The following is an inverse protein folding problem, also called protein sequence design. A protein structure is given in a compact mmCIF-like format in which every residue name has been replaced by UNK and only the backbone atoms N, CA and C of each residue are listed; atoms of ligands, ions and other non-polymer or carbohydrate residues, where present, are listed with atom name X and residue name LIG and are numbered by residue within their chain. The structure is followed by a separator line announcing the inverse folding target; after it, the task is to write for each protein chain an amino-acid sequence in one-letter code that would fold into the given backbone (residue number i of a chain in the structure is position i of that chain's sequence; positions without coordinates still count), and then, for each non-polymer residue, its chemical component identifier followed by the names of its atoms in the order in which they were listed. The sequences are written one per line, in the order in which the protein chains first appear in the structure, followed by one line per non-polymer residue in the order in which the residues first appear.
data_IF_128654586211
#
_entry.id   IF_128654586211
#
_cell.length_a   1.000
_cell.length_b   1.000
_cell.length_c   1.000
_cell.angle_alpha   90.00
_cell.angle_beta   90.00
_cell.angle_gamma   90.00
#
_symmetry.space_group_name_H-M   'P 1'
#
loop_
_entity.id
_entity.type
_entity.pdbx_description
1 polymer ?
#
# COMPACT_ATOMS: atom_id res chain seq x y z
N UNK A 1 -1.70 -5.02 8.61
CA UNK A 1 -0.57 -4.99 8.76
C UNK A 1 0.12 -5.70 9.79
N UNK A 2 1.83 -5.78 9.52
CA UNK A 2 2.55 -5.98 10.63
C UNK A 2 2.55 -4.89 11.79
N UNK A 3 3.32 -5.35 13.03
CA UNK A 3 3.09 -4.61 14.49
C UNK A 3 4.05 -3.75 13.75
N UNK A 4 5.10 -3.42 13.27
CA UNK A 4 5.97 -2.31 12.84
C UNK A 4 5.58 -0.60 11.87
N UNK A 5 4.22 -1.27 11.73
CA UNK A 5 3.17 -0.30 10.67
C UNK A 5 2.26 -0.76 10.99
N UNK A 6 1.58 -0.86 11.99
CA UNK A 6 -0.17 -0.88 13.63
C UNK A 6 -0.19 -0.09 13.38
N UNK A 7 0.02 1.48 13.68
CA UNK A 7 -0.27 2.55 13.83
C UNK A 7 -0.81 3.14 12.71
N UNK A 8 0.07 3.07 11.66
CA UNK A 8 -0.52 3.98 10.41
C UNK A 8 -1.91 3.49 9.77
N UNK A 9 -2.15 2.58 9.54
CA UNK A 9 -3.51 1.67 9.76
C UNK A 9 -4.25 1.57 10.53
N UNK A 10 -4.40 2.07 11.58
CA UNK A 10 -4.70 2.07 12.67
C UNK A 10 -4.83 3.50 13.21
N UNK A 11 -4.83 4.12 14.29
CA UNK A 11 -4.58 4.98 14.77
C UNK A 11 -4.23 6.69 13.97
N UNK A 12 -3.61 6.64 12.35
CA UNK A 12 -3.14 7.71 12.03
C UNK A 12 -4.33 7.69 10.90
N UNK A 13 -4.75 6.21 10.36
CA UNK A 13 -5.59 5.87 9.76
C UNK A 13 -7.09 6.48 9.96
N UNK A 14 -7.48 6.95 11.31
CA UNK A 14 -8.75 6.93 12.13
C UNK A 14 -8.41 8.44 12.37
N UNK A 15 -7.63 9.54 11.90
CA UNK A 15 -7.80 10.95 12.36
C UNK A 15 -7.08 10.83 13.63
N UNK A 16 -6.50 9.79 14.35
CA UNK A 16 -5.54 10.02 15.63
C UNK A 16 -6.44 9.46 17.09
N UNK A 17 -7.23 8.57 16.63
CA UNK A 17 -8.38 7.64 17.32
C UNK A 17 -7.43 6.56 17.93
N UNK A 18 -7.79 6.18 19.02
CA UNK A 18 -7.12 4.34 19.67
C UNK A 18 -8.05 3.76 19.13
N UNK A 19 -9.10 4.28 19.50
CA UNK A 19 -10.51 3.18 19.65
C UNK A 19 -10.67 2.64 18.04
N UNK A 20 -10.98 1.48 17.46
CA UNK A 20 -11.68 1.22 16.24
C UNK A 20 -13.07 1.79 16.13
N UNK A 21 -13.32 2.02 14.79
CA UNK A 21 -14.78 2.87 13.97
C UNK A 21 -15.45 1.54 14.36
N UNK A 22 -16.81 1.85 14.29
CA UNK A 22 -17.73 0.95 14.30
C UNK A 22 -17.23 -0.03 12.78
N UNK A 23 -18.03 -1.28 12.80
CA UNK A 23 -17.37 -2.51 12.06
C UNK A 23 -16.01 -2.83 11.32
N UNK A 24 -14.89 -2.15 11.77
CA UNK A 24 -13.64 -1.77 12.05
C UNK A 24 -12.74 -3.19 12.16
N UNK A 25 -12.68 -4.41 11.26
CA UNK A 25 -11.67 -5.22 12.03
C UNK A 25 -10.29 -4.57 11.34
N UNK A 26 -9.11 -4.98 12.69
CA UNK A 26 -8.04 -5.00 13.12
C UNK A 26 -7.43 -6.67 13.12
N UNK A 27 -7.14 -6.65 11.67
CA UNK A 27 -5.62 -8.01 11.96
C UNK A 27 -3.75 -7.32 11.79
N UNK A 28 -3.62 -7.56 13.40
CA UNK A 28 -2.35 -7.42 13.13
C UNK A 28 -0.97 -8.33 13.24
N UNK A 29 -0.46 -8.69 12.28
CA UNK A 29 0.60 -9.68 12.11
C UNK A 29 1.95 -9.48 13.06
N UNK A 30 2.07 -10.31 14.32
CA UNK A 30 3.93 -9.65 14.56
C UNK A 30 4.73 -9.87 13.83
N UNK A 31 5.74 -8.36 13.87
CA UNK A 31 6.84 -8.15 13.18
C UNK A 31 7.81 -9.56 13.46
N UNK A 32 9.05 -9.86 12.77
CA UNK A 32 10.41 -10.46 13.29
C UNK A 32 10.73 -10.01 14.17
N UNK A 33 10.95 -10.84 15.73
CA UNK A 33 12.04 -10.31 16.75
C UNK A 33 13.55 -10.45 16.31
N UNK A 34 14.12 -9.48 15.24
CA UNK A 34 15.53 -9.44 15.00
C UNK A 34 16.10 -8.32 14.88
N UNK A 35 17.30 -8.15 15.06
CA UNK A 35 18.11 -7.09 15.66
C UNK A 35 18.27 -6.31 14.67
N UNK A 36 18.06 -6.24 12.72
CA UNK A 36 17.90 -5.68 11.62
C UNK A 36 17.14 -6.63 10.88
N UNK A 37 16.39 -5.26 10.25
CA UNK A 37 15.49 -6.31 8.41
C UNK A 37 15.98 -6.89 7.53
N UNK A 38 17.29 -6.52 7.35
CA UNK A 38 18.18 -6.95 6.61
C UNK A 38 18.56 -8.13 6.24
N UNK A 39 18.25 -8.93 7.67
CA UNK A 39 18.33 -10.47 7.87
C UNK A 39 17.16 -11.66 7.79
N UNK A 40 16.19 -10.35 7.71
CA UNK A 40 15.04 -11.49 6.92
C UNK A 40 14.10 -10.37 6.40
N UNK A 41 14.57 -10.20 5.21
CA UNK A 41 13.72 -8.85 4.02
C UNK A 41 12.45 -9.36 3.91
N UNK A 42 11.77 -10.64 4.08
CA UNK A 42 10.22 -11.06 3.97
C UNK A 42 9.69 -10.65 4.94
N UNK A 43 10.46 -10.28 6.46
CA UNK A 43 9.63 -10.10 7.48
C UNK A 43 8.31 -10.63 7.64
N UNK A 44 7.26 -10.04 8.20
CA UNK A 44 6.22 -10.96 7.90
C UNK A 44 5.20 -11.07 6.85
N UNK A 45 5.36 -10.72 5.64
CA UNK A 45 4.65 -9.85 4.18
C UNK A 45 3.95 -11.09 3.71
N UNK A 46 4.50 -12.21 3.79
CA UNK A 46 3.98 -13.69 3.42
C UNK A 46 2.70 -14.07 4.17
N UNK A 47 2.70 -13.89 5.37
CA UNK A 47 1.73 -14.24 6.71
C UNK A 47 1.15 -13.23 6.53
N UNK A 48 1.14 -12.08 6.24
CA UNK A 48 -0.11 -10.72 6.44
C UNK A 48 -0.71 -11.22 4.72
N UNK A 49 -0.44 -11.74 3.77
CA UNK A 49 -0.79 -11.79 2.71
C UNK A 49 -1.55 -13.37 2.72
N UNK A 50 -1.30 -14.23 3.22
CA UNK A 50 -2.37 -15.43 3.82
C UNK A 50 -3.17 -15.31 4.73
N UNK A 51 -2.91 -14.56 5.94
CA UNK A 51 -4.29 -14.04 6.64
C UNK A 51 -5.42 -13.32 5.71
N UNK A 52 -4.92 -12.37 4.91
CA UNK A 52 -6.31 -11.37 4.19
C UNK A 52 -6.63 -12.05 2.72
N UNK A 53 -6.23 -13.23 2.71
CA UNK A 53 -6.50 -13.81 1.58
C UNK A 53 -7.84 -14.86 1.75
N UNK A 54 -7.29 -15.68 3.34
CA UNK A 54 -8.00 -16.25 3.98
C UNK A 54 -9.46 -15.65 4.59
N UNK A 55 -8.83 -14.36 4.94
CA UNK A 55 -10.43 -13.81 5.41
C UNK A 55 -10.97 -13.05 4.47
N UNK A 56 -10.80 -12.58 2.95
CA UNK A 56 -11.02 -12.45 1.91
C UNK A 56 -12.22 -13.98 1.28
N UNK A 57 -11.77 -15.23 1.94
CA UNK A 57 -13.08 -16.17 1.57
C UNK A 57 -13.39 -16.57 2.53
N UNK A 58 -13.10 -16.08 3.36
CA UNK A 58 -14.26 -16.48 4.71
C UNK A 58 -16.22 -15.72 4.50
N UNK A 59 -16.26 -15.08 3.54
CA UNK A 59 -17.26 -14.23 2.89
C UNK A 59 -17.83 -13.02 3.91
N UNK A 60 -17.05 -12.73 4.32
CA UNK A 60 -17.16 -11.37 5.04
C UNK A 60 -17.20 -10.35 3.86
N UNK A 61 -17.81 -9.08 3.46
CA UNK A 61 -17.99 -8.57 2.85
C UNK A 61 -17.43 -6.99 3.17
N UNK A 62 -16.23 -7.15 3.38
CA UNK A 62 -15.50 -5.90 3.21
C UNK A 62 -15.62 -5.18 1.99
N UNK A 63 -15.93 -3.89 2.47
CA UNK A 63 -16.63 -3.05 1.41
C UNK A 63 -15.05 -2.21 1.07
N UNK A 64 -14.24 -2.30 2.37
CA UNK A 64 -12.98 -1.03 2.23
C UNK A 64 -11.87 -2.40 3.03
N UNK A 65 -10.94 -2.71 2.36
CA UNK A 65 -9.35 -2.61 3.10
C UNK A 65 -8.13 -2.24 2.79
N UNK A 66 -7.61 -1.97 3.77
CA UNK A 66 -6.29 -1.07 3.92
C UNK A 66 -5.09 -2.05 4.59
N UNK A 67 -4.18 -2.07 3.72
CA UNK A 67 -2.77 -2.98 3.93
C UNK A 67 -1.53 -2.35 3.75
N UNK A 68 -0.82 -2.41 4.75
CA UNK A 68 0.79 -2.03 4.92
C UNK A 68 1.55 -2.90 4.85
N UNK A 69 2.48 -2.93 3.80
CA UNK A 69 3.65 -3.90 3.54
C UNK A 69 5.15 -3.01 4.23
N UNK A 70 5.20 -3.22 5.50
CA UNK A 70 6.62 -2.52 5.95
C UNK A 70 7.61 -2.98 5.28
N UNK A 71 7.94 -3.91 4.51
CA UNK A 71 8.96 -4.62 3.98
C UNK A 71 10.24 -3.23 3.40
N UNK A 72 9.88 -2.89 2.37
CA UNK A 72 10.55 -1.97 1.48
C UNK A 72 11.20 -0.26 2.36
N UNK A 73 10.57 0.09 3.04
CA UNK A 73 10.61 0.81 4.25
C UNK A 73 11.57 0.59 5.19
N UNK A 74 11.76 -0.57 6.41
CA UNK A 74 11.80 -1.15 7.24
C UNK A 74 13.22 -1.67 7.03
N UNK A 75 12.75 -2.58 5.66
CA UNK A 75 14.71 -2.93 5.47
C UNK A 75 15.36 -1.67 4.63
N UNK A 76 14.89 -0.52 3.80
CA UNK A 76 15.43 0.59 3.12
C UNK A 76 16.54 1.21 4.07
N UNK A 77 15.85 1.58 5.65
CA UNK A 77 16.61 2.24 6.86
C UNK A 77 18.19 0.92 7.55
N UNK A 78 17.55 -0.39 7.18
CA UNK A 78 19.47 -0.54 7.15
C UNK A 78 20.45 -0.03 6.14
N UNK A 79 20.33 0.49 5.04
CA UNK A 79 20.92 0.98 4.14
C UNK A 79 21.75 -0.64 3.24
N UNK A 80 21.14 -1.78 3.36
CA UNK A 80 21.45 -3.11 2.79
C UNK A 80 20.61 -3.11 1.43
N UNK A 81 21.39 -2.77 0.08
CA UNK A 81 20.56 -2.00 -0.78
C UNK A 81 20.24 -3.41 -1.32
N UNK A 82 21.13 -4.89 -1.10
CA UNK A 82 20.38 -6.48 -1.79
C UNK A 82 19.45 -7.08 -0.88
N UNK A 83 19.04 -6.68 0.23
CA UNK A 83 18.16 -6.51 1.25
C UNK A 83 16.76 -5.90 0.94
N UNK A 84 16.88 -4.61 0.48
CA UNK A 84 16.24 -3.87 -0.16
C UNK A 84 15.57 -4.86 -1.72
N UNK A 85 16.24 -4.69 -2.11
CA UNK A 85 15.50 -5.04 -3.63
C UNK A 85 14.67 -6.54 -3.34
N UNK A 86 15.63 -7.73 -2.52
CA UNK A 86 14.72 -8.90 -1.93
C UNK A 86 13.15 -8.50 -1.28
N UNK A 87 13.52 -7.66 -0.57
CA UNK A 87 12.13 -6.95 0.02
C UNK A 87 11.05 -6.74 -0.61
N UNK A 88 11.60 -5.73 -1.89
CA UNK A 88 10.30 -5.33 -2.95
C UNK A 88 10.11 -6.68 -3.62
N UNK A 89 10.81 -7.55 -4.01
CA UNK A 89 10.46 -8.71 -4.76
C UNK A 89 9.55 -9.39 -4.19
N UNK A 90 9.66 -9.34 -2.48
CA UNK A 90 8.53 -10.58 -2.27
C UNK A 90 6.96 -9.59 -1.89
N UNK A 91 7.53 -8.25 -1.67
CA UNK A 91 6.44 -7.41 -1.77
C UNK A 91 5.53 -7.81 -2.93
N UNK A 92 6.33 -7.52 -4.02
CA UNK A 92 5.88 -7.95 -5.26
C UNK A 92 5.38 -9.40 -5.77
N UNK A 93 5.68 -10.17 -5.03
CA UNK A 93 5.07 -11.64 -5.03
C UNK A 93 3.48 -11.90 -4.59
N UNK A 94 3.56 -10.98 -2.83
CA UNK A 94 2.43 -10.95 -2.32
C UNK A 94 1.24 -10.03 -2.90
N UNK A 95 1.49 -8.95 -3.55
CA UNK A 95 0.59 -8.05 -4.14
C UNK A 95 0.36 -8.76 -5.48
N UNK A 96 1.06 -9.67 -6.16
CA UNK A 96 0.74 -10.40 -7.38
C UNK A 96 -0.90 -11.42 -7.08
N UNK A 97 -0.33 -11.76 -5.57
CA UNK A 97 -1.35 -12.75 -5.47
C UNK A 97 -2.69 -12.16 -4.88
N UNK A 98 -2.47 -10.91 -4.29
CA UNK A 98 -3.59 -10.17 -3.79
C UNK A 98 -4.61 -9.70 -5.08
N UNK A 99 -3.87 -8.80 -6.13
CA UNK A 99 -4.08 -8.55 -7.52
C UNK A 99 -5.08 -9.71 -8.06
N UNK A 100 -4.55 -10.64 -8.28
CA UNK A 100 -5.16 -12.16 -8.91
C UNK A 100 -6.49 -12.39 -8.03
N UNK A 101 -6.80 -12.10 -6.86
CA UNK A 101 -7.76 -12.76 -6.03
C UNK A 101 -9.03 -11.13 -6.37
N UNK A 102 -8.43 -10.11 -5.99
CA UNK A 102 -9.18 -9.12 -6.39
C UNK A 102 -10.04 -8.68 -7.83
N UNK A 103 -8.93 -9.18 -8.91
CA UNK A 103 -9.30 -9.34 -10.03
C UNK A 103 -10.64 -10.33 -10.03
N UNK A 104 -10.41 -12.00 -9.69
CA UNK A 104 -11.06 -12.98 -9.58
C UNK A 104 -12.36 -12.58 -9.12
N UNK A 105 -12.49 -12.32 -7.88
CA UNK A 105 -13.69 -11.67 -6.91
C UNK A 105 -14.39 -10.16 -7.87
N UNK A 106 -13.71 -9.63 -8.40
CA UNK A 106 -14.51 -8.48 -8.89
C UNK A 106 -14.24 -7.17 -8.27
N UNK A 107 -13.03 -7.18 -7.56
CA UNK A 107 -12.73 -6.02 -6.78
C UNK A 107 -12.16 -5.37 -7.58
N UNK A 108 -11.42 -3.76 -6.70
CA UNK A 108 -10.64 -2.77 -7.36
C UNK A 108 -9.70 -2.68 -6.44
N UNK A 109 -8.23 -3.06 -6.58
CA UNK A 109 -6.93 -2.41 -6.17
C UNK A 109 -6.08 -1.44 -6.50
N UNK A 110 -5.84 -0.83 -5.30
CA UNK A 110 -4.99 0.18 -5.26
C UNK A 110 -3.83 -0.12 -4.82
N UNK A 111 -2.64 0.22 -5.35
CA UNK A 111 -1.06 0.09 -5.03
C UNK A 111 -0.95 1.44 -4.85
N UNK A 112 0.19 1.94 -3.53
CA UNK A 112 0.63 3.02 -3.77
C UNK A 112 1.77 3.16 -2.62
N UNK A 113 2.61 3.91 -2.68
CA UNK A 113 3.03 4.39 -1.41
C UNK A 113 2.99 5.58 -0.82
N UNK A 114 3.37 6.00 1.14
CA UNK A 114 3.43 7.13 1.51
C UNK A 114 4.61 8.14 1.18
N UNK A 115 5.39 7.63 1.04
CA UNK A 115 6.71 8.00 0.50
C UNK A 115 7.53 7.67 -0.09
N UNK A 116 8.90 7.88 -0.50
CA UNK A 116 10.06 7.21 -1.08
C UNK A 116 11.33 6.91 -0.25
N UNK A 117 12.31 5.45 -0.20
CA UNK A 117 12.67 5.32 0.54
C UNK A 117 13.73 4.07 -0.47
N UNK A 118 12.88 3.27 -0.92
CA UNK A 118 13.84 2.18 -1.32
C UNK A 118 14.62 2.52 -2.73
N UNK A 119 14.09 3.33 -3.43
CA UNK A 119 14.66 3.39 -4.97
C UNK A 119 15.49 4.72 -4.81
N UNK A 120 16.26 5.31 -3.66
CA UNK A 120 16.89 6.26 -3.98
C UNK A 120 17.89 5.94 -2.45
N UNK A 121 18.68 4.74 -2.47
CA UNK A 121 19.05 4.64 -1.38
C UNK A 121 21.16 4.88 -1.45
N UNK A 122 20.68 5.56 -2.59
CA UNK A 122 22.53 6.52 -2.53
C UNK A 122 22.80 7.59 -2.68
N UNK A 123 23.37 8.64 -1.84
CA UNK A 123 22.86 9.80 -1.54
C UNK A 123 23.65 10.07 -3.49
N UNK A 124 23.41 10.91 -4.58
CA UNK A 124 23.73 11.11 -5.30
C UNK A 124 24.46 11.91 -5.29
N UNK A 125 24.96 13.04 -4.68
CA UNK A 125 26.18 14.23 -4.24
C UNK A 125 27.27 13.58 -3.75
N UNK A 126 27.03 12.45 -2.54
CA UNK A 126 28.40 12.14 -1.90
C UNK A 126 28.14 10.73 -2.01
N UNK A 127 27.72 9.86 -3.10
CA UNK A 127 27.80 8.22 -3.20
C UNK A 127 27.88 7.51 -2.14
N UNK A 128 27.21 8.53 -0.84
CA UNK A 128 26.91 7.35 0.66
C UNK A 128 25.75 7.00 0.86
N UNK A 129 25.65 5.72 1.33
CA UNK A 129 24.38 5.51 1.78
C UNK A 129 23.53 6.27 2.51
N UNK A 130 22.24 6.15 1.78
CA UNK A 130 20.63 7.12 2.37
C UNK A 130 19.93 6.20 2.87
N UNK A 131 19.70 6.29 3.96
CA UNK A 131 18.66 5.59 4.34
C UNK A 131 17.05 6.18 5.26
N UNK A 132 17.13 7.91 4.73
CA UNK A 132 15.93 8.40 4.84
C UNK A 132 15.35 8.68 3.90
N UNK A 133 14.01 9.35 4.15
CA UNK A 133 12.41 9.39 3.37
C UNK A 133 12.89 9.66 2.56
N UNK A 134 12.57 10.14 1.04
CA UNK A 134 12.77 11.42 0.20
C UNK A 134 11.34 11.53 -0.46
N UNK A 135 10.86 12.71 -0.94
CA UNK A 135 10.00 13.29 -2.00
C UNK A 135 9.79 13.13 -3.39
N UNK A 136 10.75 12.03 -3.67
CA UNK A 136 10.70 11.15 -4.78
C UNK A 136 8.74 10.86 -5.20
N UNK A 137 8.19 10.68 -6.54
CA UNK A 137 7.39 10.24 -7.10
C UNK A 137 7.13 9.29 -6.96
N UNK A 138 5.78 8.85 -5.85
CA UNK A 138 5.04 7.52 -5.70
C UNK A 138 4.78 6.98 -6.83
N UNK A 139 4.77 5.61 -7.13
CA UNK A 139 3.83 4.79 -8.09
C UNK A 139 2.11 5.15 -7.63
N UNK A 140 1.06 5.06 -8.16
CA UNK A 140 -0.33 4.28 -8.34
C UNK A 140 -0.44 4.16 -8.78
N UNK A 141 -0.96 2.95 -9.06
CA UNK A 141 -1.29 1.76 -9.80
C UNK A 141 -3.29 1.22 -9.34
N UNK A 142 -3.77 1.27 -10.27
CA UNK A 142 -4.93 0.37 -10.49
C UNK A 142 -5.33 -0.73 -11.05
N UNK A 143 -5.44 -1.89 -10.46
CA UNK A 143 -5.88 -2.78 -11.11
C UNK A 143 -7.29 -3.27 -10.33
N UNK A 144 -8.02 -3.65 -11.71
CA UNK A 144 -9.49 -3.73 -11.83
C UNK A 144 -9.70 -4.83 -13.17
N UNK A 145 -10.44 -5.38 -12.99
CA UNK A 145 -11.38 -6.36 -14.33
C UNK A 145 -11.51 -5.47 -15.23
N UNK A 146 -12.09 -4.65 -15.20
CA UNK A 146 -12.75 -3.47 -16.05
C UNK A 146 -11.47 -2.79 -16.97
N UNK A 147 -10.19 -2.65 -16.26
CA UNK A 147 -9.08 -2.09 -16.79
C UNK A 147 -7.97 -3.10 -17.56
N UNK A 148 -8.40 -4.65 -18.04
CA UNK A 148 -7.70 -5.97 -18.24
C UNK A 148 -7.66 -5.15 -19.93
N UNK A 149 -6.10 -5.64 -20.09
CA UNK A 149 -6.20 -4.91 -21.56
C UNK A 149 -6.30 -3.62 -22.26
N UNK A 150 -6.66 -2.59 -21.08
CA UNK A 150 -6.45 -1.11 -21.32
C UNK A 150 -5.74 -0.86 -20.74
N UNK A 151 -4.35 -0.74 -21.32
CA UNK A 151 -3.13 0.44 -20.97
C UNK A 151 -3.56 1.82 -21.31
N UNK A 152 -3.71 2.39 -19.66
CA UNK A 152 -3.68 3.82 -19.90
C UNK A 152 -2.80 4.09 -18.52
N UNK A 153 -2.39 5.66 -19.09
CA UNK A 153 -1.61 6.39 -17.90
C UNK A 153 -2.24 7.01 -17.37
N UNK A 154 -2.31 6.98 -15.95
CA UNK A 154 -3.36 8.05 -14.90
C UNK A 154 -2.75 9.63 -15.15
N UNK A 155 -3.09 10.58 -15.00
CA UNK A 155 -2.74 11.75 -14.78
C UNK A 155 -1.87 11.69 -13.47
N UNK A 156 -0.68 12.59 -13.10
CA UNK A 156 0.28 12.58 -12.15
C UNK A 156 -0.71 13.39 -11.03
N UNK A 157 -0.73 13.19 -9.95
CA UNK A 157 -1.52 13.54 -8.72
C UNK A 157 -0.61 13.55 -7.62
N UNK A 158 -1.34 14.02 -6.34
CA UNK A 158 -0.67 13.88 -4.73
C UNK A 158 -0.86 12.88 -4.16
N UNK A 159 -0.33 12.77 -2.91
CA UNK A 159 -0.98 11.59 -2.06
C UNK A 159 -2.48 12.54 -1.38
N UNK A 160 -3.02 13.20 -1.37
CA UNK A 160 -4.01 13.62 -0.56
C UNK A 160 -5.26 13.17 -1.82
N UNK A 161 -5.00 12.94 -3.47
CA UNK A 161 -5.63 12.68 -4.19
C UNK A 161 -6.42 11.22 -4.01
N UNK A 162 -4.81 10.28 -3.19
CA UNK A 162 -5.54 8.83 -3.23
C UNK A 162 -7.23 8.48 -2.50
N UNK A 163 -7.33 9.29 -1.27
CA UNK A 163 -8.50 9.02 -0.23
C UNK A 163 -9.96 9.52 -1.27
N UNK A 164 -9.95 10.46 -2.14
CA UNK A 164 -10.66 10.99 -3.22
C UNK A 164 -11.07 10.03 -4.02
N UNK A 165 -10.33 9.16 -4.80
CA UNK A 165 -9.78 8.20 -5.52
C UNK A 165 -10.79 6.84 -4.95
N UNK A 166 -10.93 6.28 -4.05
CA UNK A 166 -11.01 5.25 -3.40
C UNK A 166 -12.86 6.03 -2.61
N UNK A 167 -13.02 6.92 -2.65
CA UNK A 167 -14.28 7.72 -2.11
C UNK A 167 -15.05 7.49 -3.30
N UNK A 168 -14.77 7.92 -4.56
CA UNK A 168 -15.44 7.89 -5.72
C UNK A 168 -15.55 6.42 -6.21
N UNK A 169 -14.19 5.08 -6.19
CA UNK A 169 -14.64 3.98 -6.32
C UNK A 169 -16.16 3.34 -6.02
N UNK A 170 -16.11 3.47 -4.56
CA UNK A 170 -16.66 3.16 -3.43
C UNK A 170 -17.95 3.85 -3.44
N UNK A 171 -18.27 4.97 -4.50
CA UNK A 171 -19.56 5.98 -4.76
C UNK A 171 -20.35 6.96 -3.45
N UNK A 172 -19.11 7.20 -3.04
CA UNK A 172 -19.33 8.36 -1.76
C UNK A 172 -18.75 9.64 -2.46
N UNK A 173 -19.44 10.42 -1.86
CA UNK A 173 -18.93 11.72 -2.43
C UNK A 173 -17.91 12.68 -1.05
N UNK A 174 -16.58 12.72 -2.18
CA UNK A 174 -15.83 13.05 -0.90
C UNK A 174 -16.34 14.52 -0.33
N UNK A 175 -16.05 14.55 0.63
CA UNK A 175 -16.51 15.61 1.68
C UNK A 175 -15.64 17.10 1.03
N UNK A 176 -16.23 18.02 1.96
CA UNK A 176 -15.58 19.35 0.97
C UNK A 176 -14.09 19.75 1.74
N UNK A 177 -13.94 18.99 3.04
CA UNK A 177 -12.66 19.46 3.81
C UNK A 177 -11.78 18.52 2.66
N UNK A 178 -12.04 17.52 2.45
CA UNK A 178 -10.93 16.86 1.21
C UNK A 178 -10.27 18.25 0.12
N UNK A 179 -8.88 18.49 -0.19
CA UNK A 179 -8.61 18.87 -1.24
C UNK A 179 -8.14 18.36 -1.94
N UNK A 180 -8.05 16.70 -2.27
CA UNK A 180 -7.69 16.17 -3.29
C UNK A 180 -8.59 15.91 -4.62
N UNK A 181 -7.93 15.69 -5.81
CA UNK A 181 -8.82 15.06 -6.70
C UNK A 181 -9.20 13.24 -7.13
N UNK A 182 -10.31 12.68 -7.85
CA UNK A 182 -10.75 11.86 -8.02
C UNK A 182 -9.47 11.78 -9.20
N UNK A 183 -8.20 10.48 -9.42
CA UNK A 183 -7.14 10.45 -10.26
C UNK A 183 -7.96 9.74 -11.25
N UNK A 184 -8.77 9.27 -11.19
CA UNK A 184 -9.76 8.01 -12.52
C UNK A 184 -10.67 9.00 -13.59
N UNK A 185 -11.09 10.21 -12.79
CA UNK A 185 -11.90 10.34 -13.38
C UNK A 185 -11.52 10.41 -15.01
N UNK A 186 -10.74 10.97 -15.92
CA UNK A 186 -9.90 10.47 -16.99
C UNK A 186 -10.70 9.37 -18.07
N UNK A 187 -10.80 8.55 -16.76
CA UNK A 187 -11.21 7.12 -17.44
C UNK A 187 -12.09 6.71 -18.06
N UNK A 188 -13.28 7.46 -17.03
CA UNK A 188 -14.46 7.46 -17.24
C UNK A 188 -15.24 8.83 -18.41
N UNK A 189 -14.48 10.10 -18.33
CA UNK A 189 -15.02 10.70 -19.44
C UNK A 189 -15.02 10.77 -20.97
N UNK A 190 -14.01 9.31 -21.04
CA UNK A 190 -13.36 9.05 -22.54
C UNK A 190 -14.52 7.82 -23.25
N UNK A 191 -15.20 7.95 -22.71
CA UNK A 191 -16.79 6.86 -23.70
C UNK A 191 -17.56 7.51 -24.50
#
# INVERSE_FOLDING_TARGET
AESEKERFVTFYFNGQQETAMQEEDRDIVPSPKIPTYDLKPEMSARELTARLLDRLRDSVDYSFILVNFANPDMVGHTGSIGATAKACEIVDECVGKIADFVIAYGGTLLITSDHGNAEEMINAQTGEIDTEHNANPVPFIVVSKDLIGRAQTLPSGILADVAPTVLNLMGITPPSAMSGRNLLESLYMGG
#
